data_IF_191773530146
#
_entry.id   IF_191773530146
#
_cell.length_a   1.000
_cell.length_b   1.000
_cell.length_c   1.000
_cell.angle_alpha   90.00
_cell.angle_beta   90.00
_cell.angle_gamma   90.00
#
_symmetry.space_group_name_H-M   'P 1'
#
loop_
_entity.id
_entity.type
_entity.pdbx_description
1 polymer ?
#
# COMPACT_ATOMS: atom_id res chain seq x y z
N UNK A 1 6.36 -17.59 13.39
CA UNK A 1 5.33 -17.61 12.53
C UNK A 1 5.61 -16.23 11.32
N UNK A 2 5.93 -16.68 10.41
CA UNK A 2 5.95 -15.70 9.14
C UNK A 2 4.97 -14.68 8.95
N UNK A 3 3.61 -15.05 9.35
CA UNK A 3 2.15 -14.61 8.96
C UNK A 3 1.79 -14.16 10.41
N UNK A 4 2.45 -13.02 11.20
CA UNK A 4 2.29 -12.58 12.46
C UNK A 4 1.59 -11.16 12.44
N UNK A 5 1.05 -10.27 13.63
CA UNK A 5 0.98 -9.07 13.45
C UNK A 5 1.81 -8.40 13.12
N UNK A 6 1.12 -6.97 12.09
CA UNK A 6 2.66 -6.40 11.85
C UNK A 6 4.18 -6.74 10.71
N UNK A 7 3.40 -7.92 10.63
CA UNK A 7 4.28 -8.13 8.91
C UNK A 7 3.45 -7.72 7.76
N UNK A 8 2.79 -7.07 7.98
CA UNK A 8 1.71 -6.68 6.85
C UNK A 8 2.40 -5.87 5.98
N UNK A 9 2.44 -5.14 4.92
CA UNK A 9 2.89 -4.34 4.09
C UNK A 9 1.69 -3.35 3.57
N UNK A 10 0.67 -3.48 3.54
CA UNK A 10 -0.46 -2.42 3.05
C UNK A 10 -1.71 -3.09 3.81
N UNK A 11 -2.74 -1.89 4.39
CA UNK A 11 -3.76 -2.04 4.93
C UNK A 11 -4.74 -1.90 4.01
N UNK A 12 -5.89 -2.64 3.87
CA UNK A 12 -7.30 -2.32 2.94
C UNK A 12 -8.62 -2.64 3.78
N UNK A 13 -9.15 -0.90 4.37
CA UNK A 13 -10.21 -0.97 5.40
C UNK A 13 -11.53 -0.68 3.80
N UNK A 14 -12.47 -2.01 4.17
CA UNK A 14 -13.35 -1.52 3.21
C UNK A 14 -14.53 -1.04 3.71
N UNK A 15 -14.83 -1.38 5.49
CA UNK A 15 -15.74 -0.61 5.78
C UNK A 15 -15.21 -0.01 6.91
N UNK A 16 -15.99 1.10 7.67
CA UNK A 16 -17.38 1.87 7.09
C UNK A 16 -17.10 2.94 5.87
N UNK A 17 -15.41 2.96 5.88
CA UNK A 17 -14.87 4.37 5.11
C UNK A 17 -13.89 2.83 3.86
N UNK A 18 -13.73 3.47 2.77
CA UNK A 18 -12.74 3.18 2.02
C UNK A 18 -11.41 3.30 2.00
N UNK A 19 -10.15 2.58 2.18
CA UNK A 19 -9.10 3.21 2.35
C UNK A 19 -7.88 1.89 2.08
N UNK A 20 -6.67 2.55 1.67
CA UNK A 20 -6.07 1.67 1.01
C UNK A 20 -4.41 2.21 1.64
N UNK A 21 -3.84 1.69 2.82
CA UNK A 21 -2.64 2.51 3.21
C UNK A 21 -1.61 1.55 2.73
N UNK A 22 -0.23 1.80 2.18
CA UNK A 22 1.08 1.46 2.09
C UNK A 22 1.51 1.57 2.62
N UNK A 23 2.13 0.66 4.36
CA UNK A 23 3.06 0.82 5.50
C UNK A 23 4.41 1.69 4.98
N UNK A 24 5.29 0.70 3.76
CA UNK A 24 6.20 1.20 3.62
C UNK A 24 6.66 2.44 2.99
N UNK A 25 5.57 2.98 2.42
CA UNK A 25 5.61 4.27 1.44
C UNK A 25 4.84 5.28 1.82
N UNK A 26 4.11 5.25 3.23
CA UNK A 26 2.78 5.55 3.26
C UNK A 26 2.22 6.14 2.12
N UNK A 27 1.96 6.24 1.15
CA UNK A 27 0.83 5.75 0.30
C UNK A 27 -0.46 5.64 0.57
N UNK A 28 -1.60 6.50 0.56
CA UNK A 28 -2.71 5.86 1.00
C UNK A 28 -3.92 6.36 -0.29
N UNK A 29 -4.77 5.50 -0.42
CA UNK A 29 -5.96 5.86 -1.35
C UNK A 29 -7.47 5.40 -1.21
N UNK A 30 -8.39 6.42 -1.08
CA UNK A 30 -9.70 6.12 -0.81
C UNK A 30 -10.21 5.22 -2.01
N UNK A 31 -10.32 5.08 -3.06
CA UNK A 31 -11.07 3.94 -3.59
C UNK A 31 -9.94 2.72 -3.82
N UNK A 32 -10.80 2.14 -2.59
CA UNK A 32 -10.17 0.57 -2.46
C UNK A 32 -11.07 -0.28 -3.32
N UNK A 33 -11.94 -0.16 -3.87
CA UNK A 33 -12.31 -0.93 -4.88
C UNK A 33 -11.27 -1.00 -6.11
N UNK A 34 -11.09 0.16 -6.72
CA UNK A 34 -10.11 0.42 -8.17
C UNK A 34 -8.72 -0.26 -7.98
N UNK A 35 -8.47 -0.62 -6.48
CA UNK A 35 -7.18 -0.74 -6.27
C UNK A 35 -7.50 -2.57 -6.25
N UNK A 36 -8.62 -2.82 -5.68
CA UNK A 36 -8.76 -4.18 -5.92
C UNK A 36 -8.83 -4.73 -7.35
N UNK A 37 -9.31 -4.28 -7.95
CA UNK A 37 -9.46 -3.84 -9.76
C UNK A 37 -8.23 -4.02 -10.73
N UNK A 38 -7.42 -3.58 -9.89
CA UNK A 38 -5.96 -3.86 -10.36
C UNK A 38 -4.97 -2.13 -10.53
N UNK A 39 -5.61 -1.22 -9.97
CA UNK A 39 -5.32 0.52 -9.86
C UNK A 39 -4.26 -0.01 -8.73
N UNK A 40 -2.73 -0.08 -8.88
CA UNK A 40 -2.18 0.14 -8.37
C UNK A 40 -0.77 0.27 -8.54
N UNK A 41 -0.34 1.57 -9.73
CA UNK A 41 0.42 1.72 -10.29
C UNK A 41 1.13 2.74 -9.26
N UNK A 42 0.13 3.71 -8.46
CA UNK A 42 0.72 4.70 -7.59
C UNK A 42 1.59 3.69 -6.30
N UNK A 43 1.05 3.01 -5.86
CA UNK A 43 2.12 2.12 -5.14
C UNK A 43 3.24 1.56 -5.81
N UNK A 44 2.77 1.10 -6.79
CA UNK A 44 4.55 0.83 -7.53
C UNK A 44 5.74 1.45 -7.60
N UNK A 45 4.91 2.79 -8.19
CA UNK A 45 5.76 4.13 -8.65
C UNK A 45 6.09 4.49 -7.11
N UNK A 46 5.81 4.34 -6.08
CA UNK A 46 6.04 4.81 -4.46
C UNK A 46 7.53 4.08 -3.66
N UNK A 47 7.01 2.33 -4.37
CA UNK A 47 8.15 1.63 -3.64
C UNK A 47 9.02 1.62 -4.37
N UNK A 48 9.00 1.85 -5.96
CA UNK A 48 10.21 2.01 -6.75
C UNK A 48 11.09 3.57 -6.01
N UNK A 49 9.98 4.15 -6.06
CA UNK A 49 10.84 6.02 -5.68
C UNK A 49 11.68 5.33 -5.01
N UNK A 50 11.23 5.27 -3.61
CA UNK A 50 11.83 4.97 -2.32
C UNK A 50 12.97 3.97 -2.38
N UNK A 51 13.36 2.52 -3.62
CA UNK A 51 14.18 2.41 -3.35
C UNK A 51 15.68 2.48 -4.02
N UNK A 52 14.80 3.70 -5.13
CA UNK A 52 16.05 3.97 -5.60
C UNK A 52 16.58 5.31 -4.93
N UNK A 53 15.92 6.19 -4.10
CA UNK A 53 16.51 7.09 -3.35
C UNK A 53 17.37 6.69 -1.89
N UNK A 54 16.87 5.21 -1.41
CA UNK A 54 17.77 4.59 -0.32
C UNK A 54 18.76 4.06 -1.01
N UNK A 55 19.36 4.03 -2.08
CA UNK A 55 20.57 3.97 -2.90
C UNK A 55 21.43 4.76 -3.09
N UNK A 56 21.21 6.18 -2.85
CA UNK A 56 22.15 7.16 -3.04
C UNK A 56 23.09 7.28 -1.59
#
# INVERSE_FOLDING_TARGET
SEIGWGHQIRSYVLHPYQMVKDLRTNVEKGNAQGVLDGDLDTFLEASLAMHVEGKK
#
